data_IF_952966662137
#
_entry.id   IF_952966662137
#
_cell.length_a   1.000
_cell.length_b   1.000
_cell.length_c   1.000
_cell.angle_alpha   90.00
_cell.angle_beta   90.00
_cell.angle_gamma   90.00
#
_symmetry.space_group_name_H-M   'P 1'
#
loop_
_entity.id
_entity.type
_entity.pdbx_description
1 polymer ?
#
# COMPACT_ATOMS: atom_id res chain seq x y z
N UNK A 1 -6.37 -39.06 -19.37
CA UNK A 1 -6.40 -39.50 -18.00
C UNK A 1 -4.93 -38.49 -18.16
N UNK A 2 -4.54 -37.60 -16.72
CA UNK A 2 -4.19 -36.70 -16.09
C UNK A 2 -4.89 -35.58 -16.32
N UNK A 3 -5.72 -35.78 -14.86
CA UNK A 3 -6.33 -34.05 -14.37
C UNK A 3 -5.47 -33.65 -13.36
N UNK A 4 -4.83 -32.30 -13.65
CA UNK A 4 -4.10 -30.95 -12.92
C UNK A 4 -4.74 -31.20 -11.42
N UNK A 5 -3.59 -31.00 -10.33
CA UNK A 5 -3.90 -31.36 -8.98
C UNK A 5 -4.85 -30.23 -8.92
N UNK A 6 -5.06 -28.98 -9.12
CA UNK A 6 -6.13 -27.80 -9.07
C UNK A 6 -7.20 -28.15 -9.35
N UNK A 7 -7.66 -29.49 -9.96
CA UNK A 7 -8.97 -29.87 -9.93
C UNK A 7 -9.65 -30.81 -8.78
N UNK A 8 -8.17 -31.97 -8.30
CA UNK A 8 -8.75 -32.29 -6.46
C UNK A 8 -9.19 -31.55 -5.46
N UNK A 9 -8.00 -30.51 -5.59
CA UNK A 9 -8.74 -29.73 -4.43
C UNK A 9 -9.86 -28.79 -4.58
N UNK A 10 -10.28 -28.64 -5.44
CA UNK A 10 -11.95 -28.15 -5.60
C UNK A 10 -12.79 -29.26 -5.32
N UNK A 11 -12.80 -30.67 -5.49
CA UNK A 11 -13.25 -31.54 -5.22
C UNK A 11 -13.98 -32.34 -3.38
N UNK A 12 -12.57 -32.02 -3.11
CA UNK A 12 -12.29 -32.05 -1.89
C UNK A 12 -12.57 -31.49 -0.42
N UNK A 13 -13.17 -29.97 -1.11
CA UNK A 13 -14.06 -28.69 -0.09
C UNK A 13 -15.24 -29.49 -0.22
N UNK A 14 -16.06 -29.46 -0.98
CA UNK A 14 -17.49 -29.69 -1.65
C UNK A 14 -18.33 -30.80 -0.62
N UNK A 15 -17.23 -32.01 0.03
CA UNK A 15 -17.39 -33.23 0.73
C UNK A 15 -17.56 -33.08 2.18
N UNK A 16 -16.98 -31.97 2.73
CA UNK A 16 -17.02 -31.60 4.04
C UNK A 16 -15.68 -32.35 5.04
N UNK A 17 -14.85 -33.27 4.71
CA UNK A 17 -13.98 -33.94 5.34
C UNK A 17 -12.66 -33.58 5.78
N UNK A 18 -12.63 -32.12 5.51
CA UNK A 18 -11.12 -31.69 6.36
C UNK A 18 -11.69 -30.01 7.28
N UNK A 19 -11.90 -30.25 8.20
CA UNK A 19 -11.45 -29.13 9.30
C UNK A 19 -10.00 -29.01 9.22
N UNK A 20 -9.58 -27.59 9.23
CA UNK A 20 -8.55 -26.86 8.81
C UNK A 20 -8.36 -26.01 10.40
N UNK A 21 -7.39 -26.18 10.99
CA UNK A 21 -7.33 -25.15 12.70
C UNK A 21 -7.22 -24.09 12.22
N UNK A 22 -8.49 -22.97 12.26
CA UNK A 22 -8.32 -21.40 12.44
C UNK A 22 -7.68 -21.37 13.24
N UNK A 23 -6.28 -21.26 13.11
CA UNK A 23 -5.43 -20.14 13.84
C UNK A 23 -6.03 -18.32 13.33
N UNK A 24 -6.65 -17.97 14.52
CA UNK A 24 -6.87 -16.88 15.73
C UNK A 24 -5.44 -15.80 15.41
N UNK A 25 -5.55 -14.91 14.27
CA UNK A 25 -4.77 -13.81 15.00
C UNK A 25 -5.21 -12.78 15.49
N UNK A 26 -4.80 -12.68 16.73
CA UNK A 26 -5.38 -11.27 17.96
C UNK A 26 -4.50 -10.08 17.86
N UNK A 27 -5.10 -8.59 17.00
CA UNK A 27 -4.20 -7.81 17.30
C UNK A 27 -3.45 -7.64 18.90
N UNK A 28 -2.45 -7.32 18.37
CA UNK A 28 -1.40 -6.45 19.80
C UNK A 28 -1.93 -5.26 20.22
N UNK A 29 -3.17 -5.20 20.77
CA UNK A 29 -3.53 -3.66 21.45
C UNK A 29 -3.16 -3.76 22.95
N UNK A 30 -1.49 -3.08 23.27
CA UNK A 30 -1.43 -2.90 24.49
C UNK A 30 -0.59 -1.59 23.85
N UNK A 31 -1.50 -0.47 24.70
CA UNK A 31 -1.19 0.96 24.57
C UNK A 31 -1.85 0.97 26.22
N UNK A 32 -0.61 0.20 27.03
CA UNK A 32 -1.02 0.80 28.69
C UNK A 32 -0.70 2.60 28.97
N UNK A 33 -1.63 3.62 29.05
CA UNK A 33 -1.39 4.50 29.99
C UNK A 33 -1.37 4.34 30.99
N UNK A 34 -0.12 4.66 31.86
CA UNK A 34 -0.41 3.88 33.15
C UNK A 34 0.20 6.09 33.71
N UNK A 35 -0.93 6.04 34.55
CA UNK A 35 -0.70 7.15 35.83
C UNK A 35 -1.29 6.26 36.84
N UNK A 36 -0.72 6.16 38.08
CA UNK A 36 -1.70 6.03 38.98
C UNK A 36 -0.81 5.34 40.34
N UNK A 37 -0.10 4.76 40.75
CA UNK A 37 0.38 4.34 42.10
C UNK A 37 -0.78 3.14 43.01
N UNK A 38 0.45 2.69 43.11
CA UNK A 38 0.33 1.76 44.51
C UNK A 38 -0.55 0.05 44.93
N UNK A 39 0.64 -0.66 44.85
CA UNK A 39 0.37 -2.07 46.00
C UNK A 39 1.56 -2.98 45.75
N UNK A 40 2.87 -2.85 47.09
CA UNK A 40 3.73 -4.12 47.06
C UNK A 40 2.57 -4.92 47.70
N UNK A 41 3.19 -6.25 47.87
CA UNK A 41 4.15 -7.32 47.82
C UNK A 41 3.98 -8.67 46.86
N UNK A 42 4.98 -9.54 46.49
CA UNK A 42 5.99 -10.22 47.41
C UNK A 42 7.00 -10.63 46.63
N UNK A 43 8.07 -10.92 46.82
CA UNK A 43 9.41 -11.70 46.11
C UNK A 43 8.93 -12.87 45.49
N UNK A 44 9.77 -12.83 43.99
CA UNK A 44 10.27 -13.60 43.46
C UNK A 44 11.42 -13.12 42.46
N UNK A 45 13.06 -13.06 42.65
CA UNK A 45 13.84 -12.33 42.73
C UNK A 45 14.17 -13.15 40.51
N UNK A 46 13.53 -12.39 39.39
CA UNK A 46 14.17 -12.57 38.60
C UNK A 46 14.63 -11.50 37.66
N UNK A 47 15.51 -11.68 37.30
CA UNK A 47 16.36 -10.32 36.58
C UNK A 47 15.33 -9.29 36.01
N UNK A 48 15.05 -8.59 36.40
CA UNK A 48 14.35 -7.49 35.84
C UNK A 48 14.50 -6.85 34.13
N UNK A 49 14.60 -8.26 33.23
CA UNK A 49 14.59 -8.49 31.78
C UNK A 49 14.40 -6.22 31.44
N UNK A 50 15.08 -5.31 31.47
CA UNK A 50 14.78 -3.92 31.44
C UNK A 50 14.77 -4.62 29.57
N UNK A 51 13.45 -4.29 29.13
CA UNK A 51 13.02 -4.06 27.96
C UNK A 51 14.08 -2.96 27.22
N UNK A 52 15.14 -2.90 26.38
CA UNK A 52 15.68 -2.05 25.46
C UNK A 52 14.73 -1.07 24.81
N UNK A 53 15.09 0.25 25.13
CA UNK A 53 14.66 0.65 24.32
C UNK A 53 14.46 0.57 22.44
N UNK A 54 12.72 0.44 22.57
CA UNK A 54 12.76 0.50 21.07
C UNK A 54 13.51 1.07 20.12
N UNK A 55 14.30 0.73 19.14
CA UNK A 55 15.63 1.34 18.32
C UNK A 55 14.77 1.93 17.33
N UNK A 56 14.89 3.36 17.64
CA UNK A 56 14.76 4.47 16.71
C UNK A 56 15.82 4.77 15.80
N UNK A 57 15.72 4.42 14.40
CA UNK A 57 17.09 4.74 13.70
C UNK A 57 17.22 6.41 13.48
N UNK A 58 16.08 7.05 13.71
CA UNK A 58 15.73 8.79 13.24
C UNK A 58 16.45 9.52 14.39
N UNK A 59 16.78 10.67 14.28
CA UNK A 59 17.67 11.84 14.54
C UNK A 59 15.95 12.57 15.71
N UNK A 60 16.34 12.41 16.71
CA UNK A 60 15.08 12.91 17.73
C UNK A 60 14.62 14.17 17.01
N UNK A 61 13.13 13.95 17.24
CA UNK A 61 11.80 15.14 16.76
C UNK A 61 11.78 15.00 15.67
N UNK A 62 12.05 14.41 14.73
CA UNK A 62 11.99 14.15 13.02
C UNK A 62 11.39 13.26 12.85
N UNK A 63 10.38 12.17 13.97
CA UNK A 63 8.99 11.60 13.63
C UNK A 63 8.30 12.31 14.44
N UNK A 64 6.98 12.60 13.66
CA UNK A 64 5.60 13.75 14.32
C UNK A 64 5.45 12.57 15.58
N UNK A 65 4.83 13.53 16.63
CA UNK A 65 4.30 12.67 17.63
C UNK A 65 2.54 12.29 17.21
N UNK A 66 2.09 12.73 16.64
CA UNK A 66 0.93 12.07 15.69
C UNK A 66 1.02 11.58 15.12
N UNK A 67 1.63 11.03 14.59
CA UNK A 67 1.92 10.20 13.52
C UNK A 67 1.24 8.92 13.45
N UNK A 68 1.06 7.98 14.53
CA UNK A 68 0.01 6.65 14.40
C UNK A 68 -1.58 7.29 14.22
N UNK A 69 -1.82 8.29 15.36
CA UNK A 69 -3.22 9.08 14.95
C UNK A 69 -3.73 9.65 13.61
N UNK A 70 -2.54 10.28 12.81
CA UNK A 70 -2.38 10.38 11.57
C UNK A 70 -2.71 9.28 10.31
N UNK A 71 -1.49 8.42 10.77
CA UNK A 71 -1.66 7.18 9.59
C UNK A 71 -3.31 6.34 10.15
N UNK A 72 -3.75 6.78 11.59
CA UNK A 72 -5.11 5.80 11.23
C UNK A 72 -6.35 6.65 11.21
N UNK A 73 -6.20 8.31 10.91
CA UNK A 73 -6.96 8.80 10.08
C UNK A 73 -7.27 8.72 8.58
N UNK A 74 -5.60 8.55 7.80
CA UNK A 74 -5.43 8.47 6.65
C UNK A 74 -5.93 6.69 6.47
N UNK A 75 -5.92 6.14 6.44
CA UNK A 75 -6.10 4.00 6.71
C UNK A 75 -7.64 4.20 6.67
N UNK A 76 -8.79 5.09 7.74
CA UNK A 76 -10.29 5.52 7.72
C UNK A 76 -10.60 5.88 6.44
N UNK A 77 -10.38 6.94 5.59
CA UNK A 77 -10.43 7.09 4.64
C UNK A 77 -9.76 6.42 3.01
N UNK A 78 -8.95 5.75 3.59
CA UNK A 78 -8.96 4.71 2.60
C UNK A 78 -9.63 3.52 2.29
N UNK A 79 -10.14 3.07 3.66
CA UNK A 79 -11.10 2.14 3.70
C UNK A 79 -12.36 2.65 3.04
N UNK A 80 -12.85 3.67 3.81
CA UNK A 80 -13.80 4.43 2.60
C UNK A 80 -14.15 4.99 0.95
N UNK A 81 -13.05 5.11 0.78
CA UNK A 81 -12.90 5.30 -0.76
C UNK A 81 -12.92 4.31 -1.55
N UNK A 82 -12.56 2.66 -0.30
CA UNK A 82 -12.37 1.52 -1.03
C UNK A 82 -14.04 0.83 -0.89
N UNK A 83 -14.69 0.88 -0.07
CA UNK A 83 -15.54 0.64 0.27
C UNK A 83 -17.05 1.45 -1.11
N UNK A 84 -16.58 2.39 -1.53
CA UNK A 84 -17.44 2.56 -2.29
C UNK A 84 -16.96 2.15 -3.73
N UNK A 85 -15.50 2.47 -3.93
CA UNK A 85 -15.43 1.52 -5.19
C UNK A 85 -15.24 -0.04 -5.23
N UNK A 86 -15.46 -0.69 -4.22
CA UNK A 86 -16.38 -2.02 -3.98
C UNK A 86 -17.77 -2.04 -4.26
N UNK A 87 -18.84 -0.64 -3.80
CA UNK A 87 -19.91 -0.76 -4.49
C UNK A 87 -20.18 -0.79 -6.24
N UNK A 88 -19.33 0.08 -6.28
CA UNK A 88 -18.99 0.41 -7.92
C UNK A 88 -18.96 -0.85 -8.86
N UNK A 89 -17.86 -1.46 -8.05
CA UNK A 89 -17.59 -2.66 -8.83
C UNK A 89 -18.91 -3.79 -8.84
N UNK A 90 -19.19 -4.27 -7.59
CA UNK A 90 -20.50 -4.98 -7.55
C UNK A 90 -21.50 -4.82 -8.39
N UNK A 91 -21.99 -2.79 -8.68
CA UNK A 91 -22.89 -2.89 -9.24
C UNK A 91 -22.53 -2.78 -11.03
N UNK A 92 -21.51 -3.13 -11.79
CA UNK A 92 -21.29 -3.32 -13.29
C UNK A 92 -21.13 -4.81 -14.19
N UNK A 93 -22.14 -4.55 -14.50
CA UNK A 93 -22.72 -5.59 -15.43
C UNK A 93 -21.40 -6.49 -15.74
N UNK A 94 -21.31 -7.72 -15.69
CA UNK A 94 -20.57 -8.69 -16.18
C UNK A 94 -19.51 -8.25 -17.75
N UNK A 95 -18.30 -8.39 -17.82
CA UNK A 95 -18.01 -7.82 -18.80
C UNK A 95 -17.89 -8.65 -19.99
N UNK A 96 -18.22 -7.93 -20.89
CA UNK A 96 -18.86 -8.73 -22.91
C UNK A 96 -16.96 -8.48 -23.27
N UNK A 97 -16.51 -9.57 -23.64
CA UNK A 97 -15.29 -10.07 -24.35
C UNK A 97 -15.73 -10.41 -26.13
N UNK A 98 -14.71 -9.83 -26.73
CA UNK A 98 -15.08 -9.66 -28.55
C UNK A 98 -13.99 -9.65 -29.12
N UNK A 99 -13.76 -9.87 -30.12
CA UNK A 99 -12.63 -10.16 -31.43
C UNK A 99 -11.68 -10.50 -30.66
N UNK A 100 -10.27 -10.36 -31.89
CA UNK A 100 -9.59 -11.24 -31.45
C UNK A 100 -8.39 -10.15 -32.16
N UNK A 101 -7.32 -9.29 -31.47
CA UNK A 101 -7.72 -9.67 -29.93
C UNK A 101 -8.71 -9.65 -28.66
N UNK A 102 -8.99 -9.64 -27.95
CA UNK A 102 -10.54 -9.60 -27.14
C UNK A 102 -10.33 -8.16 -26.72
N UNK A 103 -11.38 -7.52 -26.77
CA UNK A 103 -11.27 -5.91 -26.61
C UNK A 103 -13.02 -6.39 -25.25
N UNK A 104 -13.04 -4.85 -24.09
CA UNK A 104 -14.25 -4.91 -23.20
C UNK A 104 -14.86 -4.34 -23.87
N UNK A 105 -16.24 -4.62 -23.90
CA UNK A 105 -17.40 -3.65 -24.56
C UNK A 105 -17.94 -3.41 -23.47
N UNK A 106 -19.20 -2.00 -23.89
CA UNK A 106 -19.85 -1.75 -23.05
C UNK A 106 -19.24 -0.98 -22.31
N UNK A 107 -19.43 -1.39 -20.95
CA UNK A 107 -18.71 -1.25 -19.84
C UNK A 107 -17.29 -1.56 -19.36
N UNK A 108 -16.67 -1.67 -20.33
CA UNK A 108 -14.55 -1.80 -20.35
C UNK A 108 -13.96 -0.77 -19.96
N UNK A 109 -14.23 0.37 -19.97
CA UNK A 109 -13.30 1.50 -19.83
C UNK A 109 -13.57 1.42 -18.31
N UNK A 110 -15.15 1.38 -18.08
CA UNK A 110 -15.62 1.61 -16.49
C UNK A 110 -14.93 0.43 -15.63
N UNK A 111 -14.96 -0.74 -16.32
CA UNK A 111 -14.74 -1.83 -15.56
C UNK A 111 -12.88 -1.63 -15.41
N UNK A 112 -12.26 -1.16 -16.39
CA UNK A 112 -10.40 -0.94 -15.91
C UNK A 112 -10.61 0.08 -14.54
N UNK A 113 -11.07 1.33 -14.71
CA UNK A 113 -10.88 1.99 -14.13
C UNK A 113 -11.06 2.18 -12.48
N UNK A 114 -12.30 1.48 -12.49
CA UNK A 114 -12.97 0.66 -11.16
C UNK A 114 -11.42 -0.16 -10.89
N UNK A 115 -11.40 -1.13 -11.50
CA UNK A 115 -9.91 -2.06 -11.12
C UNK A 115 -8.88 -1.07 -10.68
N UNK A 116 -8.19 -0.17 -11.04
CA UNK A 116 -7.44 0.79 -10.76
C UNK A 116 -7.94 1.52 -9.62
N UNK A 117 -8.63 2.06 -9.31
CA UNK A 117 -9.45 2.73 -7.95
C UNK A 117 -9.43 1.58 -7.05
N UNK A 118 -9.86 0.27 -7.21
CA UNK A 118 -9.54 -0.82 -6.57
C UNK A 118 -8.49 -1.18 -5.63
N UNK A 119 -7.44 -1.06 -6.58
CA UNK A 119 -5.79 -1.16 -6.51
C UNK A 119 -5.67 -0.25 -5.98
N UNK A 120 -5.83 1.46 -6.09
CA UNK A 120 -5.19 2.14 -5.36
C UNK A 120 -5.47 2.44 -3.99
N UNK A 121 -6.90 1.93 -3.67
CA UNK A 121 -6.91 1.84 -2.37
C UNK A 121 -7.08 0.53 -1.71
N UNK A 122 -6.60 -0.23 -2.36
CA UNK A 122 -6.64 -2.24 -1.47
C UNK A 122 -5.28 -1.69 -0.21
N UNK A 123 -5.49 -1.97 0.68
CA UNK A 123 -4.41 -2.01 1.94
C UNK A 123 -3.76 -3.25 1.81
N UNK A 124 -4.55 -4.26 1.36
CA UNK A 124 -3.70 -5.93 1.45
C UNK A 124 -2.64 -5.70 0.57
N UNK A 125 -2.38 -4.57 -0.37
CA UNK A 125 -1.34 -4.51 -1.04
C UNK A 125 0.30 -4.58 -0.81
N UNK A 126 0.08 -4.35 0.79
CA UNK A 126 1.09 -4.75 1.71
C UNK A 126 1.07 -6.11 2.63
N UNK A 127 2.21 -6.63 3.40
CA UNK A 127 2.14 -7.60 3.62
C UNK A 127 1.93 -7.31 4.99
N UNK A 128 1.91 -5.99 5.77
CA UNK A 128 1.30 -5.48 7.23
C UNK A 128 -0.20 -5.09 6.84
N UNK A 129 -0.57 -5.78 5.86
CA UNK A 129 -1.74 -5.21 5.56
C UNK A 129 -2.32 -3.68 5.84
N UNK A 130 -1.26 -2.92 5.97
CA UNK A 130 -1.70 -1.48 6.61
C UNK A 130 -1.07 0.35 5.74
N UNK A 131 -0.79 -0.54 4.55
CA UNK A 131 -0.48 0.40 3.43
C UNK A 131 -1.16 0.34 2.28
N UNK A 132 -2.24 1.07 1.88
CA UNK A 132 -2.47 1.10 0.05
C UNK A 132 -1.11 2.71 -0.76
N UNK A 133 -1.68 2.57 -1.61
CA UNK A 133 -1.01 3.30 -2.88
C UNK A 133 -1.16 5.08 -2.25
N UNK A 134 -2.29 4.62 -1.87
CA UNK A 134 -3.25 6.15 -1.80
C UNK A 134 -3.19 6.95 0.01
N UNK A 135 -2.38 5.86 0.73
CA UNK A 135 -2.06 5.89 2.31
C UNK A 135 -0.16 6.99 2.08
N UNK A 136 -0.26 7.61 0.89
CA UNK A 136 0.81 8.39 0.38
C UNK A 136 0.42 8.91 -0.63
N UNK A 137 -0.61 8.86 -1.23
CA UNK A 137 -1.13 10.28 -2.35
C UNK A 137 -2.78 10.02 -2.08
N UNK A 138 -3.37 10.79 -1.28
CA UNK A 138 -4.32 11.09 -1.36
C UNK A 138 -5.23 11.87 -1.95
N UNK A 139 -6.92 11.70 -2.71
CA UNK A 139 -7.16 12.46 -3.59
C UNK A 139 -7.61 13.98 -3.10
N UNK A 140 -7.93 14.13 -2.03
CA UNK A 140 -7.94 15.75 -1.50
C UNK A 140 -6.84 16.24 -1.20
N UNK A 141 -6.15 15.82 -1.17
CA UNK A 141 -4.76 16.84 -1.42
C UNK A 141 -3.78 16.61 -2.93
N UNK A 142 -4.55 16.04 -3.99
CA UNK A 142 -3.77 16.11 -5.19
C UNK A 142 -2.71 14.90 -5.68
N UNK A 143 -3.44 14.04 -4.31
CA UNK A 143 -2.33 12.63 -4.93
C UNK A 143 -0.34 12.70 -3.98
N UNK A 144 -0.60 14.13 -3.54
CA UNK A 144 0.35 13.93 -2.51
C UNK A 144 0.06 13.70 -1.15
N UNK A 145 0.88 13.79 -0.40
CA UNK A 145 1.07 13.16 0.95
C UNK A 145 0.02 13.89 2.49
N UNK A 146 -0.82 12.85 2.58
CA UNK A 146 -1.80 13.35 3.39
C UNK A 146 -1.81 13.79 5.09
N UNK A 147 -0.19 13.57 5.14
CA UNK A 147 -0.44 13.86 6.90
C UNK A 147 0.84 15.11 6.70
N UNK A 148 0.03 16.15 7.05
CA UNK A 148 0.69 17.46 7.94
C UNK A 148 1.75 17.41 8.02
N UNK A 149 2.17 16.72 9.29
CA UNK A 149 3.29 16.15 10.07
C UNK A 149 4.20 16.05 9.65
N UNK A 150 3.91 14.61 8.88
CA UNK A 150 5.06 13.87 8.07
C UNK A 150 5.67 15.13 6.68
N UNK A 151 4.86 15.65 5.82
CA UNK A 151 5.51 16.63 5.56
C UNK A 151 6.18 17.88 6.08
N UNK A 152 6.35 18.04 7.42
CA UNK A 152 6.53 19.60 7.74
C UNK A 152 7.98 18.52 8.90
N UNK A 153 8.30 17.47 8.76
CA UNK A 153 9.42 16.87 9.29
C UNK A 153 10.49 15.67 8.02
N UNK A 154 9.70 14.54 8.56
CA UNK A 154 10.50 13.82 7.68
C UNK A 154 10.72 13.68 6.33
N UNK A 155 9.53 14.00 5.78
CA UNK A 155 9.38 14.58 4.39
C UNK A 155 9.00 13.68 3.55
N UNK A 156 9.45 12.40 3.67
CA UNK A 156 9.00 10.90 3.33
C UNK A 156 8.58 10.30 4.09
N UNK A 157 7.34 9.40 3.50
CA UNK A 157 6.25 9.21 3.97
C UNK A 157 6.57 7.50 4.84
N UNK A 158 6.03 6.92 5.74
CA UNK A 158 6.27 6.20 6.43
C UNK A 158 5.76 4.69 5.80
N UNK A 159 6.49 3.58 5.50
CA UNK A 159 6.04 2.46 5.11
C UNK A 159 5.74 1.05 5.82
N UNK A 160 5.09 -0.01 5.53
CA UNK A 160 4.20 -0.91 6.22
C UNK A 160 4.99 -1.50 7.34
N UNK A 161 6.03 -1.59 7.06
CA UNK A 161 7.22 -2.22 8.27
C UNK A 161 7.20 -0.63 9.03
N UNK A 162 7.48 -0.68 10.91
CA UNK A 162 7.75 -0.10 11.47
C UNK A 162 8.97 1.08 11.48
N UNK A 163 9.33 1.77 11.23
CA UNK A 163 10.50 2.83 11.05
C UNK A 163 11.27 2.53 10.06
N UNK A 164 10.71 1.95 9.00
CA UNK A 164 11.13 2.28 7.50
C UNK A 164 10.03 3.36 7.01
N UNK A 165 10.70 4.24 5.48
CA UNK A 165 10.20 5.34 5.06
C UNK A 165 10.53 5.26 3.54
N UNK A 166 9.80 5.78 2.63
CA UNK A 166 10.58 6.46 1.86
C UNK A 166 11.59 7.27 1.32
N UNK A 167 12.46 7.25 0.20
CA UNK A 167 13.37 7.44 -0.18
C UNK A 167 13.75 9.01 -0.08
N UNK A 168 12.39 9.40 -0.62
CA UNK A 168 11.90 10.90 -1.23
C UNK A 168 10.85 11.32 -0.82
N UNK A 169 10.16 12.96 -0.99
CA UNK A 169 8.85 13.18 -1.09
C UNK A 169 8.04 12.14 -1.75
N UNK A 170 6.80 11.86 -1.64
CA UNK A 170 5.89 11.41 -2.09
C UNK A 170 5.47 12.07 -3.55
N UNK A 171 5.25 11.82 -4.91
CA UNK A 171 5.29 12.60 -5.86
C UNK A 171 3.90 12.96 -6.18
N UNK A 172 3.33 13.66 -6.84
CA UNK A 172 1.62 13.99 -7.11
C UNK A 172 1.78 13.06 -8.54
N UNK A 173 0.66 11.75 -8.54
CA UNK A 173 0.91 11.21 -9.69
C UNK A 173 -0.40 12.22 -10.58
N UNK A 174 -1.19 12.63 -10.30
CA UNK A 174 -2.28 13.46 -11.06
C UNK A 174 -2.18 13.70 -12.58
N UNK A 175 -0.98 13.89 -12.69
CA UNK A 175 -0.72 14.17 -14.39
C UNK A 175 -0.16 13.43 -14.75
N UNK A 176 1.02 12.35 -14.07
CA UNK A 176 1.91 11.44 -14.27
C UNK A 176 1.83 10.48 -15.81
N UNK A 177 0.74 10.06 -15.75
CA UNK A 177 0.13 9.57 -17.09
C UNK A 177 0.39 10.07 -18.52
N UNK A 178 0.44 11.30 -18.34
CA UNK A 178 1.14 12.26 -19.40
C UNK A 178 2.14 12.53 -19.16
N UNK A 179 3.30 11.94 -18.79
CA UNK A 179 4.73 11.58 -19.00
C UNK A 179 5.30 11.42 -20.04
N UNK A 180 6.09 11.33 -20.84
CA UNK A 180 6.57 10.74 -22.30
C UNK A 180 7.18 9.70 -21.53
N UNK A 181 7.47 8.58 -22.19
CA UNK A 181 8.66 7.70 -22.53
C UNK A 181 10.39 8.32 -22.49
N UNK A 182 11.00 7.85 -21.19
CA UNK A 182 12.36 9.00 -20.70
C UNK A 182 13.20 9.05 -22.59
N UNK A 183 13.20 9.54 -23.33
CA UNK A 183 14.11 9.80 -24.75
C UNK A 183 15.42 10.86 -24.46
N UNK A 184 16.24 10.84 -25.57
CA UNK A 184 17.38 11.57 -25.15
C UNK A 184 17.00 12.92 -26.51
N UNK A 185 16.96 13.64 -26.10
CA UNK A 185 16.83 15.28 -26.78
C UNK A 185 18.30 15.05 -27.79
N UNK A 186 18.15 14.87 -28.75
CA UNK A 186 19.97 15.38 -29.38
C UNK A 186 20.25 16.79 -29.35
N UNK A 187 18.89 17.63 -29.88
CA UNK A 187 19.44 19.07 -30.37
C UNK A 187 19.62 19.43 -29.05
N UNK A 188 19.13 19.37 -27.94
CA UNK A 188 19.40 19.94 -26.68
C UNK A 188 20.29 19.63 -25.45
N UNK A 189 20.96 17.87 -25.69
CA UNK A 189 21.68 16.95 -25.55
C UNK A 189 21.16 16.70 -24.11
N UNK A 190 20.10 16.58 -23.62
CA UNK A 190 19.32 16.15 -22.41
C UNK A 190 18.27 15.09 -22.79
N UNK A 191 18.12 14.45 -21.18
CA UNK A 191 17.00 13.64 -21.23
C UNK A 191 15.50 14.58 -20.86
N UNK A 192 14.37 13.66 -21.41
CA UNK A 192 12.93 13.81 -21.07
C UNK A 192 12.55 13.21 -20.59
N UNK A 193 11.05 12.82 -19.94
CA UNK A 193 10.06 11.81 -19.58
C UNK A 193 10.53 10.69 -18.86
N UNK A 194 9.94 10.10 -18.46
CA UNK A 194 9.91 9.34 -17.46
C UNK A 194 9.23 9.07 -16.20
N UNK A 195 9.14 8.21 -15.43
CA UNK A 195 8.56 8.67 -14.26
C UNK A 195 9.64 8.09 -12.78
N UNK A 196 8.89 8.51 -11.75
CA UNK A 196 10.13 9.12 -10.58
C UNK A 196 10.76 10.12 -10.77
N UNK A 197 10.99 10.80 -9.15
CA UNK A 197 11.90 12.42 -9.39
C UNK A 197 13.43 11.90 -10.11
N UNK A 198 13.77 10.74 -10.00
CA UNK A 198 15.26 10.03 -11.41
C UNK A 198 14.92 9.78 -12.71
N UNK A 199 13.52 9.99 -13.45
CA UNK A 199 12.79 9.12 -14.31
C UNK A 199 13.02 7.59 -14.39
N UNK A 200 13.60 6.61 -13.40
CA UNK A 200 13.85 5.48 -13.46
C UNK A 200 13.15 4.28 -13.80
N UNK A 201 12.05 4.82 -13.80
CA UNK A 201 10.74 4.50 -14.71
C UNK A 201 10.49 4.99 -16.22
N UNK A 202 11.37 4.33 -16.66
CA UNK A 202 11.35 4.63 -18.25
C UNK A 202 10.46 4.41 -18.83
N UNK A 203 9.36 4.19 -18.95
CA UNK A 203 8.76 2.99 -19.78
C UNK A 203 8.86 2.91 -20.88
N UNK A 204 10.01 2.71 -20.74
CA UNK A 204 11.44 1.62 -22.50
C UNK A 204 10.11 0.21 -22.11
N UNK A 205 10.04 -0.47 -21.84
CA UNK A 205 9.84 -1.68 -21.46
C UNK A 205 8.02 -1.90 -22.12
N UNK A 206 7.17 -1.24 -21.31
CA UNK A 206 5.86 -1.19 -20.75
C UNK A 206 5.41 -0.31 -21.79
N UNK A 207 6.03 1.07 -22.46
CA UNK A 207 5.61 1.75 -23.22
C UNK A 207 4.67 2.81 -22.30
N UNK A 208 4.75 2.91 -21.35
CA UNK A 208 4.02 3.78 -20.24
C UNK A 208 4.82 3.70 -18.98
N UNK A 209 5.69 5.00 -18.86
CA UNK A 209 6.46 4.81 -17.53
C UNK A 209 5.53 5.43 -16.00
N UNK A 210 4.65 5.36 -16.28
CA UNK A 210 3.59 5.29 -14.95
C UNK A 210 3.52 3.67 -15.07
N UNK A 211 3.05 2.94 -15.95
CA UNK A 211 3.23 1.00 -15.26
C UNK A 211 4.21 0.54 -15.21
N UNK A 212 5.39 1.26 -15.68
CA UNK A 212 6.51 0.82 -14.97
C UNK A 212 7.25 0.70 -13.49
N UNK A 213 6.42 2.31 -12.94
CA UNK A 213 6.04 2.93 -11.90
C UNK A 213 5.23 2.54 -10.78
N UNK A 214 4.32 1.67 -10.74
CA UNK A 214 3.54 1.28 -10.78
C UNK A 214 4.23 -0.30 -10.00
N UNK A 215 5.44 -1.00 -10.38
CA UNK A 215 5.76 -1.74 -9.70
C UNK A 215 6.75 -1.61 -9.22
N UNK A 216 7.23 -0.61 -8.26
CA UNK A 216 7.69 -0.42 -7.49
C UNK A 216 7.50 -0.20 -6.22
N UNK A 217 6.58 0.08 -6.08
CA UNK A 217 6.28 0.24 -4.58
C UNK A 217 5.42 -1.06 -3.63
N UNK A 218 4.96 -1.56 -4.47
CA UNK A 218 4.47 -3.02 -4.19
C UNK A 218 5.54 -3.92 -3.36
N UNK A 219 6.82 -3.81 -4.15
CA UNK A 219 8.27 -4.78 -3.83
C UNK A 219 9.51 -3.34 -3.12
N UNK A 220 9.43 -2.53 -2.75
CA UNK A 220 10.67 -1.55 -2.31
C UNK A 220 10.30 -2.34 -0.48
N UNK A 221 10.72 -2.43 0.27
CA UNK A 221 11.10 -2.53 1.53
C UNK A 221 11.13 -1.53 2.84
N UNK A 222 11.25 -0.05 1.94
CA UNK A 222 11.15 0.70 2.76
C UNK A 222 9.59 1.65 2.25
N UNK A 223 8.97 0.96 1.18
CA UNK A 223 7.35 1.71 0.96
C UNK A 223 6.53 0.61 1.42
N UNK A 224 6.11 -0.38 0.51
CA UNK A 224 4.88 -0.89 0.53
C UNK A 224 4.96 -2.84 0.81
N UNK A 225 6.49 -3.38 0.84
CA UNK A 225 6.56 -4.28 1.24
C UNK A 225 7.87 -4.99 0.50
#
# INVERSE_FOLDING_TARGET
>A
MLLSLAAIVAILISTGLISAPVGGWEPANNHSASSGATRAKDTGDKPHQQSLPDYNPYPPGIIPADLESEIARVLREVDFIENRALARWRALPSPIQTGQPPTLQNTGTESMETLGELMNFDRNMSPGKNQACSSCHMPYVAFSGPIPSVNATMIAYPGTVHFRAGKRTAQRYTYSPFFPVLQYNQDQALFFGGNFWDSRSTGFRLRNPDAEQAQHPPVDTQEMG
#
